data_IF_941266978610
#
_entry.id   IF_941266978610
#
_cell.length_a   1.000
_cell.length_b   1.000
_cell.length_c   1.000
_cell.angle_alpha   90.00
_cell.angle_beta   90.00
_cell.angle_gamma   90.00
#
_symmetry.space_group_name_H-M   'P 1'
#
loop_
_entity.id
_entity.type
_entity.pdbx_description
1 polymer ?
#
# COMPACT_ATOMS: atom_id res chain seq x y z
N UNK A 1 -23.87 -2.00 -5.90
CA UNK A 1 -22.17 -1.41 -4.99
C UNK A 1 -22.75 -1.54 -3.13
N UNK A 2 -21.77 -2.52 -2.91
CA UNK A 2 -22.00 -3.20 -0.97
C UNK A 2 -21.04 -2.31 -0.25
N UNK A 3 -21.52 -0.78 -0.14
CA UNK A 3 -20.80 0.03 1.20
C UNK A 3 -21.13 -0.40 2.34
N UNK A 4 -19.76 -1.23 2.78
CA UNK A 4 -19.73 -1.88 3.79
C UNK A 4 -19.70 -0.29 4.52
N UNK A 5 -21.04 -0.82 6.34
CA UNK A 5 -20.73 0.76 6.71
C UNK A 5 -19.20 1.46 7.61
N UNK A 6 -18.27 0.48 7.10
CA UNK A 6 -16.31 1.41 7.69
C UNK A 6 -15.99 1.86 6.59
N UNK A 7 -15.95 2.92 6.40
CA UNK A 7 -14.83 4.38 5.16
C UNK A 7 -13.87 3.43 5.77
N UNK A 8 -12.81 3.42 4.55
CA UNK A 8 -10.80 3.21 4.96
C UNK A 8 -10.64 4.69 4.39
N UNK A 9 -11.25 5.73 3.76
CA UNK A 9 -11.16 6.58 3.34
C UNK A 9 -10.47 7.82 4.05
N UNK A 10 -9.38 7.77 3.52
CA UNK A 10 -8.07 8.47 4.57
C UNK A 10 -7.17 7.96 5.52
N UNK A 11 -7.40 6.58 5.67
CA UNK A 11 -6.46 5.79 6.20
C UNK A 11 -4.78 5.47 5.39
N UNK A 12 -4.29 4.64 6.78
CA UNK A 12 -3.01 4.31 6.46
C UNK A 12 -3.23 2.50 6.48
N UNK A 13 -2.34 2.24 5.24
CA UNK A 13 -2.33 0.31 5.43
C UNK A 13 -0.94 0.14 5.60
N UNK A 14 -1.20 -1.08 6.47
CA UNK A 14 0.56 -1.35 7.07
C UNK A 14 0.27 -3.32 6.08
N UNK A 15 1.51 -3.52 5.37
CA UNK A 15 1.21 -4.95 5.10
C UNK A 15 2.64 -5.49 5.25
N UNK A 16 2.36 -7.00 5.16
CA UNK A 16 4.10 -7.77 5.18
C UNK A 16 4.58 -7.38 3.96
N UNK A 17 3.81 -7.38 2.81
CA UNK A 17 4.42 -7.65 1.48
C UNK A 17 3.54 -6.71 0.31
N UNK A 18 4.57 -6.42 -0.19
CA UNK A 18 4.37 -5.18 -1.58
C UNK A 18 3.00 -5.55 -2.23
N UNK A 19 1.68 -5.32 -2.35
CA UNK A 19 0.62 -4.93 -3.20
C UNK A 19 0.83 -5.39 -4.37
N UNK A 20 0.04 -6.94 -5.11
CA UNK A 20 0.14 -7.12 -6.59
C UNK A 20 -1.15 -6.03 -7.38
N UNK A 21 -1.29 -5.80 -8.98
CA UNK A 21 -1.45 -5.04 -9.36
C UNK A 21 -3.43 -5.10 -9.32
N UNK A 22 -3.94 -6.07 -8.84
CA UNK A 22 -5.66 -5.95 -8.59
C UNK A 22 -5.81 -5.44 -6.60
N UNK A 23 -4.76 -5.99 -5.99
CA UNK A 23 -4.71 -5.48 -4.93
C UNK A 23 -4.83 -3.82 -4.67
N UNK A 24 -3.64 -3.35 -5.61
CA UNK A 24 -3.32 -1.91 -6.07
C UNK A 24 -4.65 -1.06 -6.12
N UNK A 25 -5.44 -1.91 -7.37
CA UNK A 25 -6.66 -1.12 -7.82
C UNK A 25 -8.11 -0.92 -6.56
N UNK A 26 -7.63 -1.98 -5.79
CA UNK A 26 -8.81 -1.94 -4.64
C UNK A 26 -8.47 -1.07 -3.35
N UNK A 27 -7.01 -0.82 -2.82
CA UNK A 27 -6.27 0.08 -2.70
C UNK A 27 -7.33 1.65 -2.89
N UNK A 28 -6.63 1.78 -4.29
CA UNK A 28 -7.57 3.26 -5.03
C UNK A 28 -8.35 3.26 -4.89
N UNK A 29 -9.04 2.35 -5.21
CA UNK A 29 -10.90 2.15 -4.99
C UNK A 29 -11.30 3.02 -3.72
N UNK A 30 -10.75 2.07 -2.30
CA UNK A 30 -10.72 2.30 -1.13
C UNK A 30 -10.41 3.54 0.00
N UNK A 31 -9.80 4.58 -1.41
CA UNK A 31 -9.52 5.96 -1.21
C UNK A 31 -8.50 5.90 0.46
N UNK A 32 -7.71 4.66 0.05
CA UNK A 32 -6.49 4.72 0.95
C UNK A 32 -5.03 5.82 0.39
N UNK A 33 -4.48 6.80 1.93
CA UNK A 33 -4.03 7.64 1.34
C UNK A 33 -2.65 7.26 1.33
N UNK A 34 -1.81 6.15 1.74
CA UNK A 34 -0.47 5.28 2.70
C UNK A 34 -0.49 4.21 2.37
N UNK A 35 0.18 3.42 1.96
CA UNK A 35 0.67 2.22 2.25
C UNK A 35 2.42 2.03 2.01
N UNK A 36 2.23 1.14 3.55
CA UNK A 36 3.49 0.82 4.35
C UNK A 36 4.12 -0.41 3.74
N UNK A 37 5.10 -1.09 3.53
CA UNK A 37 5.46 -2.22 3.08
C UNK A 37 6.47 -3.22 3.69
N UNK A 38 6.55 -4.10 4.10
CA UNK A 38 8.27 -4.97 5.14
C UNK A 38 8.93 -5.15 3.83
N UNK A 39 8.29 -6.52 3.04
CA UNK A 39 8.88 -7.28 2.20
C UNK A 39 8.36 -6.76 0.12
N UNK A 40 9.43 -6.38 -0.15
CA UNK A 40 9.54 -6.31 -1.76
C UNK A 40 9.47 -7.54 -2.33
N UNK A 41 8.13 -7.25 -3.31
CA UNK A 41 7.15 -8.63 -4.27
C UNK A 41 7.78 -7.94 -5.64
N UNK A 42 9.17 -8.96 -5.63
CA UNK A 42 9.89 -8.46 -6.98
C UNK A 42 9.22 -8.64 -8.36
N UNK A 43 8.29 -9.48 -7.99
CA UNK A 43 6.84 -9.75 -9.38
C UNK A 43 6.16 -8.60 -9.52
N UNK A 44 6.08 -7.98 -8.35
CA UNK A 44 5.21 -6.68 -8.29
C UNK A 44 5.89 -4.90 -8.66
N UNK A 45 6.85 -5.28 -8.71
CA UNK A 45 7.51 -4.05 -9.15
C UNK A 45 8.38 -3.97 -10.36
N UNK A 46 8.32 -5.75 -10.89
CA UNK A 46 8.51 -5.16 -12.18
C UNK A 46 7.33 -5.30 -13.45
N UNK A 47 6.16 -5.52 -13.25
CA UNK A 47 5.30 -5.52 -13.84
C UNK A 47 4.21 -4.09 -13.68
N UNK A 48 4.80 -2.94 -13.58
CA UNK A 48 4.40 -1.66 -13.27
C UNK A 48 3.03 -1.08 -12.58
N UNK A 49 3.92 -2.19 -11.19
CA UNK A 49 2.54 -2.02 -10.17
C UNK A 49 3.15 -0.31 -9.50
N UNK A 50 4.28 -0.21 -9.59
CA UNK A 50 4.74 1.23 -9.17
C UNK A 50 4.72 2.42 -9.90
N UNK A 51 4.42 2.37 -10.83
CA UNK A 51 4.00 3.30 -11.89
C UNK A 51 2.01 3.59 -12.00
N UNK A 52 1.30 2.29 -11.30
CA UNK A 52 0.25 2.56 -11.06
C UNK A 52 0.17 3.26 -9.72
N UNK A 53 0.74 3.12 -8.53
CA UNK A 53 1.23 4.02 -7.11
C UNK A 53 1.28 5.25 -7.49
N UNK A 54 2.39 6.17 -8.86
CA UNK A 54 2.82 7.19 -9.01
C UNK A 54 1.76 8.02 -9.62
N UNK A 55 0.63 7.45 -10.37
CA UNK A 55 -0.10 8.08 -10.99
C UNK A 55 -1.47 8.41 -10.34
N UNK A 56 -1.58 7.36 -9.33
CA UNK A 56 -2.84 7.53 -8.52
C UNK A 56 -2.73 8.33 -6.95
N UNK A 57 -1.49 8.88 -7.33
CA UNK A 57 -1.47 9.90 -5.45
C UNK A 57 -1.64 9.24 -4.44
N UNK A 58 -1.14 8.04 -4.28
CA UNK A 58 -0.96 7.34 -3.25
C UNK A 58 0.24 6.97 -2.97
N UNK A 59 0.50 7.39 -1.66
CA UNK A 59 1.89 7.18 -0.89
C UNK A 59 2.30 5.86 -0.19
N UNK A 60 3.74 5.43 -1.23
CA UNK A 60 3.82 3.77 -0.96
C UNK A 60 5.29 4.08 -0.62
N UNK A 61 5.69 3.67 1.27
CA UNK A 61 6.75 3.59 1.38
C UNK A 61 7.04 2.20 1.90
N UNK A 62 8.41 1.70 1.54
CA UNK A 62 9.09 0.45 2.65
C UNK A 62 9.00 0.84 4.03
N UNK A 63 8.89 -0.05 4.80
CA UNK A 63 8.98 -0.06 6.41
C UNK A 63 10.75 -0.10 6.15
N UNK A 64 11.45 0.75 6.08
CA UNK A 64 13.25 1.02 6.79
C UNK A 64 13.01 0.69 7.87
N UNK A 65 14.18 -0.21 8.41
CA UNK A 65 14.06 -0.95 9.68
C UNK A 65 14.72 0.22 10.78
N UNK A 66 14.99 1.24 10.35
CA UNK A 66 15.81 2.24 11.19
C UNK A 66 14.81 2.76 12.17
N UNK A 67 13.47 2.71 12.32
CA UNK A 67 12.64 3.30 13.82
C UNK A 67 12.77 1.82 14.33
N UNK A 68 12.34 0.78 14.14
CA UNK A 68 12.35 -0.96 14.80
C UNK A 68 13.17 -0.62 15.98
N UNK A 69 14.26 -0.21 16.58
CA UNK A 69 15.33 0.04 17.64
C UNK A 69 15.07 0.35 18.53
N UNK A 70 13.88 1.04 18.20
CA UNK A 70 13.25 1.81 19.70
C UNK A 70 11.89 1.18 21.11
N UNK A 71 11.59 -0.28 19.96
CA UNK A 71 10.26 -0.92 20.34
C UNK A 71 10.85 -2.21 21.36
N UNK A 72 12.22 -2.27 21.80
CA UNK A 72 13.32 -3.39 22.11
C UNK A 72 13.88 -2.74 23.85
#
# INVERSE_FOLDING_TARGET
MSTSSYSCKGAFLYITHFPCKECSKLIYQSKIKRVVYLYDHKYAIKNDGLNFFRKSKIIVDPLNDHETQMAK
#
